data_IF_150904977324
#
_entry.id   IF_150904977324
#
_cell.length_a   1.000
_cell.length_b   1.000
_cell.length_c   1.000
_cell.angle_alpha   90.00
_cell.angle_beta   90.00
_cell.angle_gamma   90.00
#
_symmetry.space_group_name_H-M   'P 1'
#
loop_
_entity.id
_entity.type
_entity.pdbx_description
1 polymer ?
#
# COMPACT_ATOMS: atom_id res chain seq x y z
N UNK A 1 -13.38 8.21 -16.19
CA UNK A 1 -14.94 8.51 -15.71
C UNK A 1 -15.31 9.85 -15.83
N UNK A 2 -14.14 10.52 -15.24
CA UNK A 2 -14.15 11.72 -15.38
C UNK A 2 -14.07 12.30 -17.41
N UNK A 3 -13.66 11.83 -17.64
CA UNK A 3 -13.52 12.24 -19.32
C UNK A 3 -15.19 12.41 -20.16
N UNK A 4 -15.39 11.37 -19.92
CA UNK A 4 -17.04 11.06 -20.71
C UNK A 4 -17.82 11.73 -19.89
N UNK A 5 -18.56 12.71 -20.85
CA UNK A 5 -19.54 14.01 -20.16
C UNK A 5 -20.50 13.53 -20.99
N UNK A 6 -21.95 14.31 -20.08
CA UNK A 6 -23.54 14.08 -21.08
C UNK A 6 -23.75 15.13 -21.82
N UNK A 7 -24.40 15.20 -22.62
CA UNK A 7 -24.40 15.77 -23.93
C UNK A 7 -24.70 17.54 -23.80
N UNK A 8 -24.81 18.30 -22.73
CA UNK A 8 -24.44 19.63 -22.18
C UNK A 8 -23.27 19.74 -21.89
N UNK A 9 -22.08 18.97 -22.24
CA UNK A 9 -20.87 18.74 -21.77
C UNK A 9 -20.67 19.32 -19.81
N UNK A 10 -21.65 19.29 -18.92
CA UNK A 10 -21.66 19.90 -17.96
C UNK A 10 -21.33 18.91 -16.71
N UNK A 11 -21.88 17.45 -17.02
CA UNK A 11 -21.76 16.36 -15.82
C UNK A 11 -20.76 15.43 -16.60
N UNK A 12 -19.93 14.70 -15.79
CA UNK A 12 -19.00 13.70 -16.07
C UNK A 12 -19.95 11.97 -16.07
N UNK A 13 -19.19 11.28 -15.98
CA UNK A 13 -19.93 10.15 -15.79
C UNK A 13 -19.74 9.82 -14.09
N UNK A 14 -18.43 10.20 -14.07
CA UNK A 14 -18.34 10.10 -12.11
C UNK A 14 -19.35 10.57 -11.68
N UNK A 15 -20.24 11.98 -12.08
CA UNK A 15 -20.91 12.71 -11.49
C UNK A 15 -22.03 11.72 -10.92
N UNK A 16 -22.71 11.39 -12.22
CA UNK A 16 -23.79 10.40 -12.58
C UNK A 16 -23.78 9.07 -11.61
N UNK A 17 -23.01 8.45 -11.56
CA UNK A 17 -22.17 7.59 -10.86
C UNK A 17 -22.52 8.08 -8.89
N UNK A 18 -21.99 8.86 -8.72
CA UNK A 18 -21.85 9.64 -7.51
C UNK A 18 -23.56 9.76 -6.87
N UNK A 19 -24.24 9.84 -7.68
CA UNK A 19 -25.26 10.60 -7.65
C UNK A 19 -26.21 9.37 -7.51
N UNK A 20 -26.18 8.49 -8.37
CA UNK A 20 -27.10 7.38 -8.43
C UNK A 20 -26.83 6.08 -7.06
N UNK A 21 -25.38 5.87 -6.78
CA UNK A 21 -25.40 5.62 -5.41
C UNK A 21 -25.48 6.52 -3.94
N UNK A 22 -25.45 7.45 -4.08
CA UNK A 22 -26.73 8.49 -3.02
C UNK A 22 -27.87 8.03 -3.11
N UNK A 23 -28.45 8.12 -4.41
CA UNK A 23 -30.17 7.73 -4.69
C UNK A 23 -30.83 6.37 -4.55
N UNK A 24 -29.49 5.31 -4.77
CA UNK A 24 -30.13 4.19 -4.86
C UNK A 24 -29.95 3.51 -3.36
N UNK A 25 -29.00 3.69 -2.83
CA UNK A 25 -28.26 3.08 -1.75
C UNK A 25 -28.36 3.83 -0.13
N UNK A 26 -28.84 4.94 -0.41
CA UNK A 26 -29.20 6.03 0.92
C UNK A 26 -27.44 6.47 1.55
N UNK A 27 -27.11 7.17 0.92
CA UNK A 27 -25.79 7.25 0.72
C UNK A 27 -24.37 6.44 1.77
N UNK A 28 -24.62 5.36 1.50
CA UNK A 28 -24.12 4.14 2.06
C UNK A 28 -22.37 3.57 1.39
N UNK A 29 -22.26 4.30 -0.24
CA UNK A 29 -21.33 4.81 -0.44
C UNK A 29 -20.72 6.15 -0.97
N UNK A 30 -21.19 6.98 -0.16
CA UNK A 30 -20.61 8.50 -0.11
C UNK A 30 -19.31 8.46 0.36
N UNK A 31 -18.64 8.13 0.90
CA UNK A 31 -17.74 7.87 1.94
C UNK A 31 -16.45 6.66 1.95
N UNK A 32 -16.45 5.35 0.79
CA UNK A 32 -16.00 4.66 1.05
C UNK A 32 -14.38 5.08 0.44
N UNK A 33 -14.04 6.46 -0.22
CA UNK A 33 -13.08 6.41 -0.77
C UNK A 33 -12.08 6.97 0.39
N UNK A 34 -12.96 7.42 1.50
CA UNK A 34 -12.44 8.02 2.63
C UNK A 34 -12.09 6.68 3.83
N UNK A 35 -13.21 6.34 3.67
CA UNK A 35 -13.07 5.08 4.86
C UNK A 35 -12.40 3.65 4.54
N UNK A 36 -12.48 3.20 3.33
CA UNK A 36 -11.46 2.43 2.79
C UNK A 36 -10.22 1.86 2.29
N UNK A 37 -10.26 3.50 1.95
CA UNK A 37 -9.24 3.55 0.81
C UNK A 37 -8.11 4.54 1.04
N UNK A 38 -7.89 4.94 2.55
CA UNK A 38 -7.69 5.83 3.10
C UNK A 38 -5.61 5.55 3.45
N UNK A 39 -5.24 3.84 2.89
CA UNK A 39 -3.82 3.96 2.96
C UNK A 39 -3.48 4.25 1.46
N UNK A 40 -4.47 3.93 0.17
CA UNK A 40 -4.08 4.42 -0.72
C UNK A 40 -3.05 5.46 -1.60
N UNK A 41 -3.14 6.06 -1.02
CA UNK A 41 -2.16 7.47 -0.46
C UNK A 41 -0.81 7.22 0.08
N UNK A 42 -0.54 6.52 0.81
CA UNK A 42 0.51 6.01 1.11
C UNK A 42 0.94 4.30 0.12
N UNK A 43 0.44 3.65 0.15
CA UNK A 43 0.77 2.66 -0.81
C UNK A 43 1.11 3.04 -2.15
N UNK A 44 0.54 4.22 -2.67
CA UNK A 44 0.73 4.52 -4.43
C UNK A 44 2.62 5.16 -4.27
N UNK A 45 3.16 5.69 -3.36
CA UNK A 45 4.54 6.16 -3.29
C UNK A 45 5.65 4.66 -2.93
N UNK A 46 5.14 3.67 -2.69
CA UNK A 46 5.78 2.41 -2.61
C UNK A 46 6.01 1.71 -3.87
N UNK A 47 7.54 1.90 -4.19
CA UNK A 47 8.31 0.99 -5.19
C UNK A 47 8.20 -0.64 -4.28
N UNK A 48 7.76 -1.21 -5.67
CA UNK A 48 7.34 -2.77 -4.80
C UNK A 48 9.33 -3.39 -5.22
N UNK A 49 9.67 -3.01 -6.28
CA UNK A 49 11.06 -3.85 -6.47
C UNK A 49 12.14 -3.53 -5.30
N UNK A 50 12.27 -1.74 -5.13
CA UNK A 50 12.91 -1.43 -4.22
C UNK A 50 12.78 -2.44 -2.56
N UNK A 51 11.08 -2.15 -2.47
CA UNK A 51 11.06 -2.72 -1.20
C UNK A 51 11.75 -4.39 -0.90
N UNK A 52 11.40 -5.14 -2.32
CA UNK A 52 11.90 -6.42 -2.31
C UNK A 52 13.27 -6.70 -1.94
N UNK A 53 14.09 -5.73 -3.06
CA UNK A 53 15.71 -5.15 -2.42
C UNK A 53 16.07 -5.45 -1.09
N UNK A 54 14.97 -4.93 -0.33
CA UNK A 54 15.25 -4.10 0.49
C UNK A 54 15.36 -5.26 1.89
N UNK A 55 14.00 -6.37 1.49
CA UNK A 55 13.72 -7.14 2.62
C UNK A 55 15.16 -8.25 2.33
N UNK A 56 15.24 -8.64 0.76
CA UNK A 56 16.37 -9.40 0.47
C UNK A 56 17.74 -8.95 1.23
N UNK A 57 18.10 -7.82 1.22
CA UNK A 57 19.31 -7.07 1.65
C UNK A 57 19.28 -7.27 3.09
N UNK A 58 18.32 -7.25 3.89
CA UNK A 58 17.95 -7.54 5.13
C UNK A 58 18.11 -8.46 5.62
N UNK A 59 17.35 -9.96 5.16
CA UNK A 59 17.74 -11.39 5.43
C UNK A 59 19.28 -11.46 5.62
N UNK A 60 19.72 -11.34 3.91
CA UNK A 60 21.27 -11.42 3.91
C UNK A 60 22.17 -10.61 5.09
N UNK A 61 21.37 -9.52 5.59
CA UNK A 61 22.71 -8.91 7.01
C UNK A 61 22.48 -9.66 7.73
N UNK A 62 21.59 -9.74 8.42
CA UNK A 62 21.35 -10.71 9.51
C UNK A 62 21.80 -12.53 9.50
N UNK A 63 21.86 -12.97 8.20
CA UNK A 63 22.46 -13.99 7.99
C UNK A 63 24.07 -14.26 8.12
N UNK A 64 24.74 -12.91 7.53
CA UNK A 64 25.43 -13.03 7.52
C UNK A 64 26.23 -12.66 8.84
N UNK A 65 26.05 -11.73 9.53
CA UNK A 65 26.48 -11.52 10.62
C UNK A 65 26.11 -12.63 11.17
N UNK A 66 24.98 -13.40 11.58
CA UNK A 66 25.09 -14.49 12.34
C UNK A 66 26.01 -15.71 12.26
N UNK A 67 26.08 -15.81 10.65
CA UNK A 67 27.40 -16.74 10.04
C UNK A 67 28.82 -16.55 10.91
N UNK A 68 29.19 -14.93 10.67
CA UNK A 68 30.32 -14.45 11.28
C UNK A 68 30.95 -14.98 12.44
N UNK A 69 29.52 -14.62 13.09
CA UNK A 69 29.76 -15.36 14.81
C UNK A 69 29.91 -16.35 15.07
N UNK A 70 29.14 -17.71 14.30
CA UNK A 70 29.71 -19.03 14.56
C UNK A 70 31.25 -19.32 14.63
N UNK A 71 31.81 -18.60 13.97
CA UNK A 71 33.60 -18.78 13.23
C UNK A 71 33.66 -17.86 14.47
N UNK A 72 33.37 -17.02 14.69
CA UNK A 72 34.10 -15.99 15.47
C UNK A 72 35.39 -16.21 16.50
N UNK A 73 36.35 -15.48 16.52
CA UNK A 73 37.52 -15.94 17.56
C UNK A 73 37.77 -14.59 18.07
N UNK A 74 38.12 -14.69 19.78
CA UNK A 74 38.20 -13.51 20.33
C UNK A 74 39.63 -13.10 20.05
N UNK A 75 39.73 -11.72 19.69
CA UNK A 75 41.11 -11.02 19.06
C UNK A 75 41.56 -10.19 20.58
N UNK A 76 41.28 -10.02 21.28
CA UNK A 76 41.67 -9.22 21.83
C UNK A 76 41.32 -9.86 23.64
N UNK A 77 42.05 -9.64 25.02
CA UNK A 77 41.48 -9.91 26.21
C UNK A 77 39.64 -9.27 26.57
N UNK A 78 39.65 -8.40 26.19
CA UNK A 78 38.86 -7.42 26.65
C UNK A 78 37.79 -7.32 25.67
N UNK A 79 37.93 -8.43 24.23
CA UNK A 79 36.58 -8.32 23.59
C UNK A 79 35.84 -8.89 23.32
N UNK A 80 34.17 -8.39 23.68
CA UNK A 80 33.07 -8.57 23.75
C UNK A 80 32.18 -8.85 22.73
N UNK A 81 32.60 -8.76 21.60
CA UNK A 81 32.49 -8.46 20.18
C UNK A 81 30.90 -10.00 20.02
N UNK A 82 31.97 -11.07 20.44
CA UNK A 82 30.76 -12.25 20.44
C UNK A 82 29.49 -12.04 21.84
N UNK A 83 29.30 -11.91 22.35
CA UNK A 83 28.73 -11.44 23.64
C UNK A 83 27.58 -10.43 23.31
N UNK A 84 28.25 -9.41 22.38
CA UNK A 84 27.00 -8.59 22.58
C UNK A 84 26.36 -8.54 20.99
N UNK A 85 27.20 -9.11 20.28
CA UNK A 85 26.57 -9.44 18.94
C UNK A 85 25.36 -10.25 18.88
N UNK A 86 25.50 -11.12 19.94
CA UNK A 86 24.68 -12.64 20.07
C UNK A 86 23.36 -11.81 20.50
N UNK A 87 23.42 -11.16 21.50
CA UNK A 87 22.19 -10.72 22.23
C UNK A 87 21.76 -10.14 20.74
N UNK A 88 22.66 -8.76 19.82
CA UNK A 88 22.04 -8.23 18.75
C UNK A 88 21.18 -9.34 17.60
N UNK A 89 21.91 -10.30 17.48
CA UNK A 89 21.38 -11.26 16.29
C UNK A 89 20.09 -12.11 16.90
N UNK A 90 20.20 -11.98 18.07
CA UNK A 90 18.90 -12.87 18.52
C UNK A 90 17.82 -12.25 18.65
N UNK A 91 17.78 -10.70 18.73
CA UNK A 91 16.67 -9.38 18.56
C UNK A 91 16.21 -9.36 17.17
N UNK A 92 17.35 -9.37 16.30
CA UNK A 92 17.75 -9.03 15.33
C UNK A 92 16.54 -10.46 13.76
N UNK A 93 16.83 -11.88 14.71
CA UNK A 93 16.58 -12.94 13.69
C UNK A 93 14.71 -12.77 14.24
N UNK A 94 14.32 -12.44 15.61
CA UNK A 94 12.91 -12.28 16.00
C UNK A 94 12.64 -11.11 15.16
N UNK A 95 12.90 -10.06 14.85
CA UNK A 95 11.78 -9.14 14.41
C UNK A 95 12.41 -8.91 12.47
N UNK A 96 12.90 -9.84 12.29
CA UNK A 96 13.11 -10.75 11.09
C UNK A 96 12.27 -11.85 10.90
N UNK A 97 11.81 -12.14 11.25
CA UNK A 97 10.50 -13.38 11.43
C UNK A 97 9.28 -12.32 11.18
N UNK A 98 9.47 -11.60 12.29
CA UNK A 98 7.96 -10.73 12.00
C UNK A 98 7.72 -10.52 10.54
N UNK A 99 8.86 -9.64 10.66
CA UNK A 99 8.83 -8.56 8.84
C UNK A 99 8.22 -9.53 7.54
N UNK A 100 9.05 -10.60 7.91
CA UNK A 100 9.21 -11.93 6.75
C UNK A 100 7.82 -12.41 6.81
N UNK A 101 6.79 -12.78 8.12
CA UNK A 101 5.48 -12.81 7.70
C UNK A 101 4.57 -11.70 7.29
N UNK A 102 4.53 -10.10 7.80
CA UNK A 102 4.36 -8.93 7.05
C UNK A 102 4.32 -9.28 5.40
N UNK A 103 5.41 -9.47 5.06
CA UNK A 103 5.87 -9.44 3.66
C UNK A 103 5.11 -10.56 3.07
N UNK A 104 5.36 -11.74 3.46
CA UNK A 104 4.60 -13.00 2.94
C UNK A 104 3.19 -12.71 2.83
N UNK A 105 2.45 -11.83 4.00
CA UNK A 105 1.01 -11.69 3.82
C UNK A 105 0.85 -10.53 2.81
N UNK A 106 1.45 -9.68 2.45
CA UNK A 106 1.38 -8.24 1.86
C UNK A 106 1.48 -9.13 0.15
N UNK A 107 2.40 -9.76 -0.13
CA UNK A 107 2.47 -10.57 -1.39
C UNK A 107 1.02 -11.25 -1.71
N UNK A 108 0.89 -11.88 -0.67
CA UNK A 108 -0.89 -12.82 -0.91
C UNK A 108 -1.62 -12.55 -0.98
N UNK A 109 -1.89 -11.16 -0.34
CA UNK A 109 -2.98 -9.94 -0.74
C UNK A 109 -2.87 -9.20 -2.43
N UNK A 110 -1.73 -9.28 -2.50
CA UNK A 110 -1.77 -9.29 -3.84
C UNK A 110 -1.89 -9.77 -5.07
N UNK A 111 -1.21 -10.75 -4.77
CA UNK A 111 -2.16 -11.89 -5.37
C UNK A 111 -3.60 -12.39 -6.14
N UNK A 112 -3.98 -11.99 -5.03
CA UNK A 112 -5.86 -11.96 -4.35
C UNK A 112 -6.31 -11.18 -5.14
N UNK A 113 -5.43 -9.89 -5.35
CA UNK A 113 -6.15 -8.72 -6.19
C UNK A 113 -6.12 -8.56 -7.26
N UNK A 114 -4.75 -9.05 -7.69
CA UNK A 114 -4.17 -10.17 -8.99
C UNK A 114 -5.37 -10.33 -9.74
N UNK A 115 -5.68 -11.55 -9.02
CA UNK A 115 -6.63 -12.59 -9.53
C UNK A 115 -8.58 -11.76 -9.27
N UNK A 116 -8.65 -10.95 -8.19
CA UNK A 116 -10.02 -10.53 -8.43
C UNK A 116 -10.32 -9.59 -9.20
N UNK A 117 -9.19 -8.81 -9.67
CA UNK A 117 -9.31 -7.71 -10.62
C UNK A 117 -8.76 -8.08 -12.02
N UNK A 118 -7.93 -9.78 -12.29
CA UNK A 118 -7.91 -9.77 -13.94
C UNK A 118 -7.13 -8.94 -14.89
N UNK A 119 -5.80 -8.97 -14.21
CA UNK A 119 -4.63 -7.85 -14.53
C UNK A 119 -3.62 -8.61 -14.59
N UNK A 120 -2.62 -8.46 -15.75
CA UNK A 120 -1.45 -8.88 -15.62
C UNK A 120 -0.30 -7.94 -14.67
N UNK A 121 0.15 -8.73 -13.66
CA UNK A 121 1.10 -8.23 -12.57
C UNK A 121 2.22 -7.28 -13.16
N UNK A 122 2.74 -7.98 -14.57
CA UNK A 122 3.80 -7.47 -14.69
C UNK A 122 3.90 -6.54 -16.20
N UNK A 123 2.83 -6.18 -16.59
CA UNK A 123 2.24 -4.98 -17.64
C UNK A 123 1.53 -3.81 -16.20
N UNK A 124 1.00 -4.14 -15.31
CA UNK A 124 0.70 -3.38 -14.49
C UNK A 124 0.97 -3.80 -13.20
N UNK A 125 2.07 -3.40 -12.92
CA UNK A 125 2.81 -3.38 -11.32
C UNK A 125 1.85 -2.57 -10.42
N UNK A 126 2.42 -2.54 -9.18
CA UNK A 126 1.89 -3.06 -7.52
C UNK A 126 1.23 -1.33 -7.60
N UNK A 127 2.67 -0.59 -8.05
CA UNK A 127 3.00 1.40 -7.62
C UNK A 127 2.02 1.24 -8.98
N UNK A 128 1.39 1.06 -9.94
CA UNK A 128 0.60 1.41 -11.33
C UNK A 128 -0.70 1.46 -10.86
N UNK A 129 -0.89 0.57 -9.86
CA UNK A 129 -2.42 0.34 -9.38
C UNK A 129 -2.57 1.06 -8.64
N UNK A 130 -1.65 1.21 -7.52
CA UNK A 130 -1.87 2.18 -6.36
C UNK A 130 -2.38 3.64 -6.93
N UNK A 131 -1.37 4.43 -7.85
CA UNK A 131 -1.59 5.24 -8.55
C UNK A 131 -2.74 5.64 -9.44
N UNK A 132 -3.11 5.24 -9.54
CA UNK A 132 -4.32 4.98 -10.05
C UNK A 132 -5.59 4.88 -9.02
N UNK A 133 -5.65 4.02 -8.55
CA UNK A 133 -6.75 4.09 -7.28
C UNK A 133 -6.49 5.64 -6.50
N UNK A 134 -5.14 6.30 -6.33
CA UNK A 134 -5.27 7.35 -5.69
C UNK A 134 -5.94 8.49 -6.37
N UNK A 135 -5.17 8.32 -8.08
CA UNK A 135 -5.74 9.37 -8.65
C UNK A 135 -7.57 9.40 -8.44
N UNK A 136 -8.03 8.15 -8.79
CA UNK A 136 -9.94 7.74 -8.59
C UNK A 136 -9.91 8.38 -7.32
N UNK A 137 -9.58 8.38 -6.07
CA UNK A 137 -9.93 8.57 -4.87
C UNK A 137 -10.04 10.01 -5.49
N UNK A 138 -8.90 10.80 -5.69
CA UNK A 138 -8.90 12.37 -5.45
C UNK A 138 -9.95 12.64 -6.50
N UNK A 139 -10.08 12.35 -7.63
CA UNK A 139 -11.11 12.78 -8.28
C UNK A 139 -12.76 12.57 -7.37
N UNK A 140 -13.07 11.47 -7.37
CA UNK A 140 -14.37 10.96 -6.26
C UNK A 140 -14.15 12.28 -5.00
N UNK A 141 -13.64 12.32 -4.42
CA UNK A 141 -13.52 13.53 -3.55
C UNK A 141 -13.61 14.80 -4.14
N UNK A 142 -13.23 15.22 -5.38
CA UNK A 142 -13.53 16.53 -5.71
C UNK A 142 -14.52 16.40 -6.24
N UNK A 143 -15.36 15.57 -7.03
CA UNK A 143 -16.81 15.48 -7.10
C UNK A 143 -18.02 15.72 -6.21
N UNK A 144 -17.66 14.62 -5.00
CA UNK A 144 -18.02 14.68 -4.07
C UNK A 144 -18.49 15.82 -3.76
N UNK A 145 -17.11 16.30 -3.23
CA UNK A 145 -17.24 18.08 -1.99
C UNK A 145 -17.64 19.23 -2.95
N UNK A 146 -17.65 19.32 -4.15
CA UNK A 146 -18.44 19.96 -4.86
C UNK A 146 -20.04 19.78 -5.11
N UNK A 147 -20.82 19.08 -4.97
CA UNK A 147 -21.93 18.43 -4.30
C UNK A 147 -22.39 19.04 -3.21
N UNK A 148 -21.68 18.53 -2.26
CA UNK A 148 -22.13 18.93 -1.05
C UNK A 148 -22.26 20.98 -0.60
N UNK A 149 -21.08 21.71 -1.13
CA UNK A 149 -21.09 22.95 -1.59
C UNK A 149 -22.90 23.50 -2.50
N UNK A 150 -22.86 22.70 -3.37
CA UNK A 150 -23.86 22.93 -3.95
C UNK A 150 -25.42 22.98 -3.33
N UNK A 151 -25.47 21.65 -2.50
CA UNK A 151 -26.94 21.53 -1.75
C UNK A 151 -27.45 22.83 -1.07
N UNK A 152 -26.99 24.13 -1.05
CA UNK A 152 -27.38 24.99 -0.40
C UNK A 152 -28.69 25.58 -1.20
N UNK A 153 -28.46 25.52 -2.04
CA UNK A 153 -29.64 26.51 -3.30
C UNK A 153 -30.53 25.29 -3.51
N UNK A 154 -31.86 25.06 -2.68
CA UNK A 154 -33.54 24.98 -2.57
C UNK A 154 -33.77 24.22 -1.64
N UNK A 155 -34.17 24.72 -0.93
CA UNK A 155 -35.32 24.98 -0.13
C UNK A 155 -35.79 25.84 -0.28
#
# INVERSE_FOLDING_TARGET
LVDTKDCENSETLLHGLIFLFHKKFDGKFDKFVVDDFHHVSKACKIDYLDLEKSMNLLKNSVKKISTHLLTYQKQIANDCFQAKISIFVETAQKDLFVIDSLWEHMTLKWKSLVTYLCFDPKKYPMERLFGDLNNFVCQYQSVSSVRNSGTRLNT
#
